data_IF_641834785631
#
_entry.id   IF_641834785631
#
_cell.length_a   1.000
_cell.length_b   1.000
_cell.length_c   1.000
_cell.angle_alpha   90.00
_cell.angle_beta   90.00
_cell.angle_gamma   90.00
#
_symmetry.space_group_name_H-M   'P 1'
#
loop_
_entity.id
_entity.type
_entity.pdbx_description
1 polymer ?
#
# COMPACT_ATOMS: atom_id res chain seq x y z
N UNK A 1 15.01 -10.30 -11.91
CA UNK A 1 14.74 -9.52 -10.77
C UNK A 1 13.66 -9.72 -10.13
N UNK A 2 13.67 -9.67 -8.95
CA UNK A 2 12.78 -9.71 -7.70
C UNK A 2 12.00 -7.92 -7.76
N UNK A 3 12.43 -7.23 -8.50
CA UNK A 3 11.98 -5.75 -8.30
C UNK A 3 10.86 -5.98 -9.48
N UNK A 4 10.85 -6.45 -10.77
CA UNK A 4 10.18 -6.16 -11.58
C UNK A 4 8.46 -5.82 -11.52
N UNK A 5 8.07 -7.09 -11.05
CA UNK A 5 6.76 -7.72 -10.90
C UNK A 5 6.48 -7.60 -9.27
N UNK A 6 5.43 -7.24 -9.22
CA UNK A 6 4.66 -7.27 -7.86
C UNK A 6 3.88 -8.26 -8.02
N UNK A 7 4.69 -9.34 -6.94
CA UNK A 7 3.19 -10.71 -6.22
C UNK A 7 2.70 -10.78 -5.17
N UNK A 8 2.15 -10.96 -4.50
CA UNK A 8 1.80 -12.06 -3.63
C UNK A 8 2.64 -12.13 -2.50
N UNK A 9 2.84 -11.15 -1.93
CA UNK A 9 3.93 -11.89 -0.46
C UNK A 9 3.96 -13.13 -0.21
N UNK A 10 4.94 -14.06 -0.38
CA UNK A 10 4.77 -14.77 0.11
C UNK A 10 5.58 -14.88 1.74
N UNK A 11 6.87 -14.31 1.93
CA UNK A 11 7.56 -13.72 2.83
C UNK A 11 7.40 -12.47 3.65
N UNK A 12 6.64 -11.66 3.05
CA UNK A 12 5.86 -10.50 3.38
C UNK A 12 5.33 -9.80 4.39
N UNK A 13 4.75 -8.86 4.92
CA UNK A 13 3.85 -8.12 5.58
C UNK A 13 2.78 -9.14 5.92
N UNK A 14 1.78 -8.96 6.63
CA UNK A 14 0.49 -9.60 6.70
C UNK A 14 -0.08 -8.61 5.98
N UNK A 15 -1.69 -8.32 5.76
CA UNK A 15 -2.81 -6.98 5.34
C UNK A 15 -2.71 -6.45 6.81
N UNK A 16 -3.09 -7.49 7.89
CA UNK A 16 -3.47 -6.66 9.14
C UNK A 16 -2.12 -6.24 9.99
N UNK A 17 -0.88 -6.63 9.73
CA UNK A 17 0.68 -5.64 10.19
C UNK A 17 0.32 -4.11 9.50
N UNK A 18 0.10 -4.78 8.43
CA UNK A 18 -0.27 -2.84 7.52
C UNK A 18 -1.37 -2.32 8.22
N UNK A 19 -2.82 -3.08 8.29
CA UNK A 19 -3.46 -2.14 9.20
C UNK A 19 -3.23 -1.27 10.50
N UNK A 20 -2.32 -2.62 11.67
CA UNK A 20 -1.54 -2.31 12.58
C UNK A 20 -0.90 -1.15 12.77
N UNK A 21 -0.42 -0.48 11.61
CA UNK A 21 0.80 0.20 11.32
C UNK A 21 0.03 1.39 10.69
N UNK A 22 -1.06 1.40 10.47
CA UNK A 22 -1.62 2.70 9.82
C UNK A 22 -2.29 3.09 11.29
N UNK A 23 -3.26 2.42 11.73
CA UNK A 23 -4.12 2.98 12.71
C UNK A 23 -2.71 3.06 14.46
N UNK A 24 -1.65 2.65 14.05
CA UNK A 24 -0.92 2.79 15.33
C UNK A 24 -0.18 4.23 14.78
N UNK A 25 1.34 3.61 14.97
CA UNK A 25 2.79 4.69 14.51
C UNK A 25 2.71 5.57 13.59
N UNK A 26 2.19 5.03 12.34
CA UNK A 26 2.11 5.97 11.21
C UNK A 26 0.83 6.87 10.94
N UNK A 27 -0.15 7.25 11.97
CA UNK A 27 -1.23 8.01 12.78
C UNK A 27 -2.20 8.31 11.34
N UNK A 28 -2.11 7.58 10.35
CA UNK A 28 -2.99 7.66 9.02
C UNK A 28 -4.71 7.17 9.29
N UNK A 29 -4.67 6.15 10.52
CA UNK A 29 -5.67 5.64 10.59
C UNK A 29 -6.79 5.95 11.83
N UNK A 30 -7.95 6.49 11.87
CA UNK A 30 -8.97 6.41 13.84
C UNK A 30 -8.50 5.25 13.93
N UNK A 31 -8.31 4.93 15.64
CA UNK A 31 -8.40 3.75 16.49
C UNK A 31 -10.06 3.03 16.23
N UNK A 32 -10.57 3.69 15.65
CA UNK A 32 -12.23 3.76 15.06
C UNK A 32 -12.87 3.09 14.27
N UNK A 33 -12.21 3.28 13.05
CA UNK A 33 -12.41 2.88 11.71
C UNK A 33 -12.42 1.71 10.98
N UNK A 34 -13.03 0.79 10.46
CA UNK A 34 -13.13 -0.51 10.14
C UNK A 34 -12.47 -0.27 9.06
N UNK A 35 -11.41 -1.40 8.75
CA UNK A 35 -10.62 -1.28 7.64
C UNK A 35 -10.48 -3.37 7.21
N UNK A 36 -10.79 -3.41 6.12
CA UNK A 36 -10.16 -4.58 4.96
C UNK A 36 -9.49 -4.42 3.63
N UNK A 37 -9.03 -5.60 3.79
CA UNK A 37 -7.86 -5.80 2.86
C UNK A 37 -8.54 -6.12 1.43
N UNK A 38 -8.33 -5.40 0.30
CA UNK A 38 -9.34 -5.15 -1.02
C UNK A 38 -7.89 -6.09 -1.85
N UNK A 39 -6.80 -5.78 -1.66
CA UNK A 39 -5.89 -6.21 -2.93
C UNK A 39 -4.41 -6.13 -1.62
N UNK A 40 -3.80 -7.39 -1.87
CA UNK A 40 -2.21 -7.88 -1.47
C UNK A 40 -2.30 -7.86 0.15
N UNK A 41 -1.10 -7.93 0.95
CA UNK A 41 0.41 -7.27 0.43
C UNK A 41 0.64 -7.61 -1.02
N UNK A 42 1.54 -6.93 -1.94
CA UNK A 42 1.78 -7.27 -3.30
C UNK A 42 3.54 -6.75 -3.05
N UNK A 43 4.67 -7.76 -3.03
CA UNK A 43 5.67 -7.41 -2.54
C UNK A 43 6.58 -7.25 -4.06
N UNK A 44 7.35 -6.08 -4.37
CA UNK A 44 8.58 -6.37 -5.39
C UNK A 44 9.87 -5.74 -4.43
N UNK A 45 10.83 -6.63 -4.48
CA UNK A 45 11.82 -6.26 -3.85
C UNK A 45 11.58 -6.34 -1.91
N UNK A 46 11.89 -5.45 -1.15
CA UNK A 46 11.83 -4.73 -0.07
C UNK A 46 10.81 -3.98 -0.08
N UNK A 47 10.18 -3.61 -1.08
CA UNK A 47 8.72 -2.94 -1.02
C UNK A 47 7.27 -3.74 -1.08
N UNK A 48 6.57 -2.67 -0.21
CA UNK A 48 5.01 -3.59 -0.59
C UNK A 48 3.90 -2.87 -1.00
N UNK A 49 2.74 -2.88 -1.67
CA UNK A 49 1.81 -2.40 -2.24
C UNK A 49 0.63 -2.70 -1.54
N UNK A 50 -0.40 -2.14 -1.07
CA UNK A 50 -1.82 -2.40 -0.52
C UNK A 50 -2.66 -2.00 -0.43
N UNK A 51 -3.96 -2.25 -1.28
CA UNK A 51 -4.99 -1.94 -0.89
C UNK A 51 -6.09 -2.11 -0.02
N UNK A 52 -6.83 -1.13 0.38
CA UNK A 52 -7.24 -1.61 1.74
C UNK A 52 -9.31 -0.19 0.94
N UNK A 53 -10.35 -1.02 1.70
CA UNK A 53 -11.51 -0.59 1.85
C UNK A 53 -11.67 -0.22 3.24
N UNK A 54 -11.73 1.23 3.66
CA UNK A 54 -12.00 1.93 4.85
C UNK A 54 -13.44 2.17 4.67
N UNK A 55 -14.10 2.09 5.66
CA UNK A 55 -15.72 2.34 6.12
C UNK A 55 -16.08 3.74 5.95
N UNK A 56 -16.68 4.25 4.96
CA UNK A 56 -17.19 5.58 5.15
C UNK A 56 -16.28 6.22 4.09
N UNK A 57 -15.20 5.84 3.10
CA UNK A 57 -14.38 6.61 2.83
C UNK A 57 -13.70 6.11 1.41
N UNK A 58 -13.22 6.69 0.94
CA UNK A 58 -12.55 6.01 -0.22
C UNK A 58 -11.55 5.22 -0.16
N UNK A 59 -11.38 4.43 -1.55
CA UNK A 59 -10.20 3.55 -0.94
C UNK A 59 -8.80 3.59 -0.85
N UNK A 60 -8.13 3.04 0.19
CA UNK A 60 -6.67 3.94 1.13
C UNK A 60 -5.81 2.91 -0.09
N UNK A 61 -5.21 3.51 -0.44
CA UNK A 61 -3.63 2.56 -1.47
C UNK A 61 -2.55 3.02 -0.28
N UNK A 62 -1.54 2.08 0.08
CA UNK A 62 -0.74 1.70 0.73
C UNK A 62 0.88 1.63 0.35
N UNK A 63 1.51 2.14 0.48
CA UNK A 63 3.32 1.61 0.48
C UNK A 63 3.94 1.74 0.91
N UNK A 64 4.35 0.78 1.37
CA UNK A 64 5.40 0.09 2.70
C UNK A 64 6.49 -0.31 2.10
N UNK A 65 8.00 -0.16 2.81
CA UNK A 65 9.33 -1.17 2.51
C UNK A 65 9.78 -1.32 3.96
N UNK A 66 10.69 -2.63 3.79
CA UNK A 66 11.95 -3.15 4.50
C UNK A 66 11.26 -4.38 4.80
N UNK A 67 11.55 -4.84 6.59
CA UNK A 67 11.10 -5.92 7.14
C UNK A 67 9.83 -6.67 7.37
N UNK A 68 9.61 -7.65 6.90
CA UNK A 68 7.93 -7.90 7.16
C UNK A 68 7.20 -7.53 8.58
N UNK A 69 8.52 -7.71 9.41
CA UNK A 69 7.93 -7.51 10.95
C UNK A 69 7.59 -6.01 11.50
N UNK A 70 8.17 -5.50 10.74
CA UNK A 70 8.85 -3.84 10.91
C UNK A 70 8.74 -3.22 9.63
N UNK A 71 7.62 -3.37 8.88
CA UNK A 71 7.27 -2.46 7.73
C UNK A 71 6.97 -0.95 8.58
N UNK A 72 7.81 -0.23 7.32
CA UNK A 72 7.95 1.29 7.48
C UNK A 72 6.62 2.30 6.44
N UNK A 73 6.06 2.84 6.84
CA UNK A 73 5.29 3.15 5.74
C UNK A 73 6.13 4.42 4.78
N UNK A 74 6.12 4.31 3.91
CA UNK A 74 6.41 5.28 2.76
C UNK A 74 5.21 6.34 2.23
N UNK A 75 4.13 5.98 2.22
CA UNK A 75 3.14 6.60 2.08
C UNK A 75 1.53 6.41 1.85
N UNK A 76 0.74 6.89 2.16
CA UNK A 76 -0.86 6.42 2.06
C UNK A 76 -1.71 7.45 1.78
N UNK A 77 -2.65 6.86 0.44
CA UNK A 77 -3.88 8.12 0.46
C UNK A 77 -3.95 7.38 -0.92
N UNK A 78 -5.37 7.99 -1.34
CA UNK A 78 -6.06 7.78 -3.34
C UNK A 78 -5.13 7.94 -3.95
N UNK A 79 -4.62 8.59 -3.92
CA UNK A 79 -2.93 8.78 -4.66
C UNK A 79 -1.31 9.23 -4.36
N UNK A 80 -1.12 7.57 -4.13
CA UNK A 80 1.06 7.22 -3.61
C UNK A 80 1.75 7.21 -4.49
N UNK A 81 1.53 7.65 -5.76
CA UNK A 81 2.73 8.38 -6.46
C UNK A 81 3.82 9.49 -6.38
N UNK A 82 4.56 9.29 -5.51
CA UNK A 82 5.49 10.38 -4.80
C UNK A 82 6.29 10.31 -5.13
N UNK A 83 7.36 11.58 -5.16
CA UNK A 83 8.90 11.59 -5.46
C UNK A 83 9.19 10.59 -5.13
N UNK A 84 9.52 10.16 -3.48
CA UNK A 84 10.23 9.35 -3.32
C UNK A 84 9.92 7.41 -4.06
N UNK A 85 8.16 7.46 -4.39
CA UNK A 85 7.81 5.97 -5.08
C UNK A 85 8.47 6.28 -6.11
N UNK A 86 8.61 7.28 -7.16
CA UNK A 86 8.84 6.95 -8.61
C UNK A 86 10.25 7.25 -8.40
N UNK A 87 11.03 7.74 -7.65
CA UNK A 87 12.46 7.85 -7.93
C UNK A 87 13.08 6.08 -7.47
N UNK A 88 12.83 5.94 -5.95
CA UNK A 88 12.69 4.29 -5.63
C UNK A 88 12.48 3.67 -5.30
N UNK A 89 11.29 3.41 -5.70
CA UNK A 89 10.44 2.37 -5.80
C UNK A 89 10.70 1.11 -7.14
N UNK A 90 10.95 -0.16 -6.69
CA UNK A 90 11.23 -1.11 -7.50
C UNK A 90 9.85 -1.02 -8.88
N UNK A 91 10.20 -1.36 -10.23
CA UNK A 91 9.44 -1.33 -11.01
C UNK A 91 8.20 -1.61 -10.86
N UNK A 92 7.61 -3.41 -10.53
CA UNK A 92 6.25 -3.48 -9.63
C UNK A 92 5.92 -2.91 -9.03
N UNK A 93 6.74 -1.73 -7.96
CA UNK A 93 5.90 -1.14 -7.33
C UNK A 93 5.21 0.28 -7.82
N UNK A 94 6.06 0.52 -8.69
CA UNK A 94 5.94 2.17 -9.74
C UNK A 94 4.82 1.56 -10.70
N UNK A 95 4.65 0.82 -11.27
CA UNK A 95 3.97 0.53 -12.00
C UNK A 95 2.24 0.05 -11.12
N UNK A 96 2.22 -0.38 -10.09
CA UNK A 96 1.18 -0.54 -8.85
C UNK A 96 0.70 1.14 -8.54
N UNK A 97 1.22 1.67 -8.03
CA UNK A 97 1.23 3.54 -7.69
C UNK A 97 1.03 4.27 -8.44
N UNK A 98 1.70 3.75 -9.76
CA UNK A 98 1.61 5.32 -10.46
C UNK A 98 0.90 5.21 -11.59
N UNK A 99 1.13 3.54 -12.14
CA UNK A 99 0.41 3.87 -13.22
C UNK A 99 -1.08 3.19 -13.40
N UNK A 100 -1.62 2.93 -12.47
CA UNK A 100 -2.95 2.74 -11.71
C UNK A 100 -3.89 3.95 -11.86
N UNK A 101 -4.13 4.52 -12.92
CA UNK A 101 -4.94 5.68 -12.88
C UNK A 101 -5.59 6.21 -11.55
N UNK A 102 -6.25 7.28 -11.81
CA UNK A 102 -7.46 7.77 -10.22
C UNK A 102 -8.67 6.87 -10.89
N UNK A 103 -8.99 6.20 -9.51
CA UNK A 103 -10.13 5.21 -9.37
C UNK A 103 -11.34 6.40 -10.25
N UNK A 104 -11.67 6.18 -11.04
CA UNK A 104 -13.05 6.94 -11.36
C UNK A 104 -14.07 5.95 -11.16
N UNK A 105 -14.71 5.91 -9.90
CA UNK A 105 -15.77 5.93 -9.73
C UNK A 105 -16.65 6.09 -11.10
N UNK A 106 -17.88 4.81 -11.06
CA UNK A 106 -18.79 5.01 -12.15
C UNK A 106 -19.57 6.50 -11.59
N UNK A 107 -19.42 7.70 -11.98
CA UNK A 107 -20.00 8.84 -11.78
C UNK A 107 -21.25 8.81 -12.98
N UNK A 108 -22.28 8.88 -12.58
CA UNK A 108 -24.09 9.32 -12.30
C UNK A 108 -24.06 8.42 -13.51
#
# INVERSE_FOLDING_TARGET
DPGLVAAPCRNGPTGQRIVQLLHGRAGVLPPSVRVQVRTGPLCAADWQYTVLEVTGHEELQVVTRGRPTAPELVTAGTDVCTIEVRATGPTGIRTLACDAGPVVGPGA
#
